data_IF_966104314627
#
_entry.id   IF_966104314627
#
_cell.length_a   1.000
_cell.length_b   1.000
_cell.length_c   1.000
_cell.angle_alpha   90.00
_cell.angle_beta   90.00
_cell.angle_gamma   90.00
#
_symmetry.space_group_name_H-M   'P 1'
#
loop_
_entity.id
_entity.type
_entity.pdbx_description
1 polymer ?
#
# COMPACT_ATOMS: atom_id res chain seq x y z
N UNK A 1 11.22 0.90 -3.36
CA UNK A 1 10.13 0.11 -2.90
C UNK A 1 10.46 -1.46 -3.14
N UNK A 2 9.27 -2.20 -2.29
CA UNK A 2 9.60 -3.17 -2.78
C UNK A 2 9.05 -3.76 -4.31
N UNK A 3 8.33 -2.99 -4.86
CA UNK A 3 7.82 -3.34 -6.01
C UNK A 3 7.33 -2.16 -6.81
N UNK A 4 7.74 -2.07 -7.75
CA UNK A 4 6.78 -1.01 -8.91
C UNK A 4 6.05 -1.63 -9.70
N UNK A 5 4.58 -1.39 -9.84
CA UNK A 5 3.15 -2.32 -10.21
C UNK A 5 3.16 -1.86 -11.28
N UNK A 6 2.73 -2.53 -12.51
CA UNK A 6 2.91 -1.90 -14.01
C UNK A 6 1.06 -1.61 -13.57
N UNK A 7 0.35 -0.20 -14.58
CA UNK A 7 -0.37 0.16 -14.60
C UNK A 7 -1.58 -0.74 -15.39
N UNK A 8 -2.84 -1.17 -14.81
CA UNK A 8 -3.70 -1.63 -15.46
C UNK A 8 -4.68 -0.87 -16.50
N UNK A 9 -4.47 -1.56 -17.70
CA UNK A 9 -5.89 -0.22 -18.98
C UNK A 9 -6.91 -0.75 -18.84
N UNK A 10 -8.18 -0.31 -18.67
CA UNK A 10 -9.43 -0.86 -19.44
C UNK A 10 -9.56 -0.73 -20.47
N UNK A 11 -10.28 -1.81 -21.07
CA UNK A 11 -10.79 -2.28 -22.25
C UNK A 11 -11.79 -1.21 -23.12
N UNK A 12 -11.73 -1.23 -24.52
CA UNK A 12 -12.98 -0.26 -24.69
C UNK A 12 -14.12 -1.16 -24.44
N UNK A 13 -15.06 -0.19 -24.22
CA UNK A 13 -16.64 -0.84 -24.03
C UNK A 13 -16.91 -0.81 -25.04
N UNK A 14 -17.92 -2.29 -25.50
CA UNK A 14 -18.66 -2.05 -26.80
C UNK A 14 -19.40 -0.72 -27.36
N UNK A 15 -19.15 -0.85 -28.72
CA UNK A 15 -20.39 0.40 -29.12
C UNK A 15 -21.53 0.06 -29.05
N UNK A 16 -22.23 1.04 -28.00
CA UNK A 16 -23.81 1.25 -27.99
C UNK A 16 -25.01 0.65 -28.73
N UNK A 17 -24.36 1.32 -30.11
CA UNK A 17 -24.86 0.77 -31.44
C UNK A 17 -25.30 -0.51 -31.53
N UNK A 18 -24.75 -1.40 -31.04
CA UNK A 18 -24.50 -3.23 -31.07
C UNK A 18 -25.42 -4.31 -30.12
N UNK A 19 -26.14 -3.14 -29.02
CA UNK A 19 -27.05 -4.11 -28.09
C UNK A 19 -28.10 -3.60 -28.06
N UNK A 20 -28.92 -3.89 -28.45
CA UNK A 20 -30.77 -3.10 -28.50
C UNK A 20 -30.89 -3.38 -27.18
N UNK A 21 -31.41 -2.05 -26.43
CA UNK A 21 -32.19 -1.82 -25.14
C UNK A 21 -32.35 -0.50 -24.44
N UNK A 22 -33.22 -0.06 -24.05
CA UNK A 22 -33.43 1.25 -22.86
C UNK A 22 -32.74 1.40 -22.00
N UNK A 23 -31.63 1.84 -21.81
CA UNK A 23 -31.39 2.61 -20.09
C UNK A 23 -31.80 3.41 -19.44
N UNK A 24 -32.60 3.27 -18.30
CA UNK A 24 -33.28 4.20 -17.87
C UNK A 24 -32.48 5.24 -16.88
N UNK A 25 -31.33 5.31 -16.89
CA UNK A 25 -30.37 6.12 -16.35
C UNK A 25 -30.18 7.84 -18.00
N UNK A 26 -30.19 8.51 -16.92
CA UNK A 26 -30.25 9.82 -17.98
C UNK A 26 -29.08 9.53 -19.46
N UNK A 27 -29.30 9.63 -20.59
CA UNK A 27 -28.23 9.57 -21.42
C UNK A 27 -26.85 10.02 -21.29
N UNK A 28 -27.36 10.84 -20.53
CA UNK A 28 -25.90 11.72 -20.55
C UNK A 28 -25.23 11.70 -19.08
N UNK A 29 -25.47 11.11 -18.57
CA UNK A 29 -24.81 10.75 -17.21
C UNK A 29 -23.74 9.46 -17.55
N UNK A 30 -24.38 8.01 -18.32
CA UNK A 30 -23.83 7.22 -19.05
C UNK A 30 -22.69 8.13 -19.92
N UNK A 31 -23.44 8.47 -20.85
CA UNK A 31 -22.43 8.99 -21.61
C UNK A 31 -20.90 9.48 -21.16
N UNK A 32 -21.32 10.31 -19.84
CA UNK A 32 -20.50 11.21 -19.04
C UNK A 32 -19.18 10.05 -18.33
N UNK A 33 -19.67 9.17 -18.05
CA UNK A 33 -18.91 8.12 -17.33
C UNK A 33 -17.94 7.23 -18.65
N UNK A 34 -18.39 7.13 -19.65
CA UNK A 34 -17.75 6.77 -20.90
C UNK A 34 -17.20 7.54 -21.52
N UNK A 35 -17.02 8.55 -21.44
CA UNK A 35 -16.07 9.69 -22.00
C UNK A 35 -15.05 9.61 -21.06
N UNK A 36 -14.93 9.73 -19.71
CA UNK A 36 -14.05 9.59 -18.61
C UNK A 36 -13.31 8.49 -18.49
N UNK A 37 -14.22 7.21 -18.83
CA UNK A 37 -13.58 6.06 -18.72
C UNK A 37 -12.51 6.30 -20.03
N UNK A 38 -12.70 6.80 -21.10
CA UNK A 38 -11.79 7.04 -22.00
C UNK A 38 -10.87 7.93 -22.11
N UNK A 39 -11.07 8.66 -21.60
CA UNK A 39 -9.92 9.80 -20.88
C UNK A 39 -8.81 9.35 -20.31
N UNK A 40 -9.51 8.54 -18.86
CA UNK A 40 -8.65 7.41 -18.23
C UNK A 40 -7.70 6.33 -19.09
N UNK A 41 -9.03 5.51 -19.54
CA UNK A 41 -7.79 4.98 -20.84
C UNK A 41 -6.64 5.32 -21.54
N UNK A 42 -6.91 6.32 -22.30
CA UNK A 42 -6.11 7.13 -23.12
C UNK A 42 -5.06 7.57 -22.70
N UNK A 43 -5.02 8.10 -20.66
CA UNK A 43 -3.78 8.50 -20.48
C UNK A 43 -3.27 7.59 -19.56
N UNK A 44 -3.52 6.50 -18.87
CA UNK A 44 -3.01 4.92 -18.81
C UNK A 44 -2.17 4.16 -19.67
N UNK A 45 -2.33 4.80 -21.24
CA UNK A 45 -2.02 4.27 -22.21
C UNK A 45 -0.31 5.07 -23.22
N UNK A 46 -1.25 6.00 -22.75
CA UNK A 46 -0.48 7.53 -23.50
C UNK A 46 1.22 7.98 -22.61
N UNK A 47 0.64 7.85 -21.58
CA UNK A 47 2.02 8.31 -20.10
C UNK A 47 2.44 7.47 -19.39
N UNK A 48 2.60 6.58 -19.28
CA UNK A 48 2.95 5.54 -18.59
C UNK A 48 4.01 5.43 -17.05
N UNK A 49 4.31 6.04 -17.40
CA UNK A 49 5.13 7.30 -16.10
C UNK A 49 4.42 8.40 -15.65
N UNK A 50 3.58 9.02 -15.83
CA UNK A 50 2.85 9.79 -15.52
C UNK A 50 1.83 10.07 -14.49
N UNK A 51 2.86 9.64 -12.99
CA UNK A 51 1.48 8.38 -11.83
C UNK A 51 0.92 9.95 -11.30
N UNK A 52 1.62 10.87 -11.51
CA UNK A 52 0.67 11.80 -10.94
C UNK A 52 -0.99 12.44 -11.64
N UNK A 53 -0.32 12.46 -13.23
CA UNK A 53 -1.54 12.73 -13.69
C UNK A 53 -2.71 11.03 -13.83
N UNK A 54 -1.86 10.16 -13.68
CA UNK A 54 -2.88 9.37 -13.49
C UNK A 54 -3.49 8.95 -12.27
N UNK A 55 -3.38 9.40 -10.86
CA UNK A 55 -4.19 9.33 -10.28
C UNK A 55 -4.92 10.72 -10.01
N UNK A 56 -4.65 12.18 -10.43
CA UNK A 56 -5.82 13.16 -11.07
C UNK A 56 -6.54 12.91 -12.40
N UNK A 57 -6.60 11.44 -12.96
CA UNK A 57 -7.57 11.28 -13.77
C UNK A 57 -8.58 10.04 -13.38
N UNK A 58 -7.82 9.72 -12.47
CA UNK A 58 -8.58 8.36 -11.36
C UNK A 58 -9.48 8.79 -10.62
N UNK A 59 -9.05 10.18 -9.84
CA UNK A 59 -9.58 11.12 -8.73
C UNK A 59 -10.80 11.86 -8.99
N UNK A 60 -10.53 12.46 -10.59
CA UNK A 60 -12.33 13.08 -11.58
C UNK A 60 -12.59 11.68 -11.94
N UNK A 61 -12.38 10.45 -12.18
CA UNK A 61 -13.37 9.81 -12.63
C UNK A 61 -14.43 9.00 -11.41
N UNK A 62 -13.42 8.45 -10.59
CA UNK A 62 -14.35 7.94 -9.28
C UNK A 62 -15.34 8.82 -8.83
N UNK A 63 -15.70 9.61 -8.66
CA UNK A 63 -17.12 9.99 -8.53
C UNK A 63 -18.54 9.97 -9.15
N UNK A 64 -18.11 9.58 -10.54
CA UNK A 64 -18.75 9.00 -11.47
C UNK A 64 -19.18 7.87 -11.33
N UNK A 65 -17.86 6.83 -11.03
CA UNK A 65 -18.72 5.44 -10.61
C UNK A 65 -19.34 5.02 -9.93
N UNK A 66 -18.76 5.69 -8.82
CA UNK A 66 -20.08 6.08 -7.50
C UNK A 66 -21.25 6.14 -7.97
N UNK A 67 -21.46 6.97 -8.21
CA UNK A 67 -22.32 7.79 -9.01
C UNK A 67 -23.53 6.62 -9.53
N UNK A 68 -22.94 6.20 -10.17
CA UNK A 68 -23.46 5.15 -11.21
C UNK A 68 -23.93 3.82 -10.23
N UNK A 69 -23.22 3.62 -9.65
CA UNK A 69 -23.05 2.59 -8.61
C UNK A 69 -24.17 2.34 -7.87
N UNK A 70 -24.20 3.44 -7.05
CA UNK A 70 -25.09 3.80 -6.22
C UNK A 70 -26.32 4.09 -6.89
N UNK A 71 -27.04 4.36 -7.90
CA UNK A 71 -28.10 4.41 -8.82
C UNK A 71 -28.37 2.84 -9.13
N UNK A 72 -27.40 2.31 -9.47
CA UNK A 72 -27.61 0.49 -10.08
C UNK A 72 -27.96 -0.18 -8.71
N UNK A 73 -27.34 -0.12 -7.55
CA UNK A 73 -27.60 -1.01 -6.25
C UNK A 73 -28.99 -0.84 -5.86
N UNK A 74 -29.78 0.74 -6.46
CA UNK A 74 -30.90 0.71 -5.79
C UNK A 74 -31.93 0.29 -6.77
N UNK A 75 -31.62 0.58 -8.16
CA UNK A 75 -32.36 -0.13 -9.17
C UNK A 75 -31.66 -0.95 -9.86
N UNK A 76 -31.23 -1.96 -10.33
CA UNK A 76 -29.98 -2.85 -11.03
C UNK A 76 -30.70 -2.67 -12.72
N UNK A 77 -31.86 -2.78 -12.95
CA UNK A 77 -32.27 -2.28 -14.50
C UNK A 77 -31.89 -1.22 -15.08
N UNK A 78 -31.74 0.11 -14.79
CA UNK A 78 -30.61 1.18 -14.64
C UNK A 78 -29.61 1.13 -15.92
N UNK A 79 -28.68 0.13 -15.58
CA UNK A 79 -27.57 -0.39 -16.09
C UNK A 79 -27.73 -1.65 -17.20
N UNK A 80 -27.69 -1.49 -18.55
CA UNK A 80 -27.41 -2.37 -19.56
C UNK A 80 -26.11 -3.64 -19.12
N UNK A 81 -26.73 -4.71 -19.42
CA UNK A 81 -25.70 -5.81 -19.10
C UNK A 81 -24.09 -5.52 -20.12
N UNK A 82 -23.06 -5.07 -19.36
CA UNK A 82 -21.94 -4.34 -19.65
C UNK A 82 -20.82 -5.00 -19.37
N UNK A 83 -19.93 -5.90 -19.89
CA UNK A 83 -18.59 -6.78 -19.75
C UNK A 83 -17.60 -5.72 -19.45
N UNK A 84 -17.57 -5.42 -17.93
CA UNK A 84 -16.51 -4.71 -17.78
C UNK A 84 -14.97 -5.44 -17.60
N UNK A 85 -13.91 -4.82 -18.69
CA UNK A 85 -12.79 -5.62 -18.48
C UNK A 85 -11.35 -4.86 -18.20
N UNK A 86 -10.06 -5.67 -18.29
CA UNK A 86 -9.01 -5.05 -17.31
C UNK A 86 -8.16 -5.84 -17.56
N UNK A 87 -7.13 -5.48 -17.41
CA UNK A 87 -6.13 -5.94 -17.83
C UNK A 87 -5.06 -6.89 -16.59
N UNK A 88 -5.01 -8.04 -16.17
CA UNK A 88 -4.27 -8.22 -15.07
C UNK A 88 -3.13 -8.02 -14.94
N UNK A 89 -2.55 -7.10 -14.22
CA UNK A 89 -1.00 -6.86 -13.49
C UNK A 89 -0.55 -7.62 -12.48
N UNK A 90 -0.90 -8.36 -11.93
CA UNK A 90 -0.16 -9.27 -10.81
C UNK A 90 0.01 -10.96 -11.33
N UNK A 91 -0.46 -11.29 -12.78
CA UNK A 91 -0.47 -12.29 -13.17
C UNK A 91 0.42 -12.36 -14.42
N UNK A 92 1.94 -13.26 -14.35
CA UNK A 92 2.63 -13.26 -15.43
C UNK A 92 2.02 -13.76 -16.64
N UNK A 93 1.20 -14.61 -16.91
CA UNK A 93 0.60 -15.00 -17.65
C UNK A 93 -0.10 -14.05 -18.88
N UNK A 94 -0.36 -12.89 -17.64
CA UNK A 94 -1.45 -11.85 -17.85
C UNK A 94 -0.61 -10.37 -18.67
N UNK A 95 0.86 -10.56 -18.22
CA UNK A 95 1.96 -10.04 -18.98
C UNK A 95 2.30 -10.65 -20.44
N UNK A 96 2.95 -11.13 -20.20
CA UNK A 96 3.81 -12.07 -21.45
C UNK A 96 3.15 -12.84 -22.96
N UNK A 97 1.76 -13.28 -22.49
CA UNK A 97 1.21 -13.45 -23.78
C UNK A 97 1.34 -12.81 -24.73
N UNK A 98 1.57 -13.02 -25.85
CA UNK A 98 1.67 -12.39 -27.43
C UNK A 98 0.10 -12.17 -27.64
N UNK A 99 -0.58 -11.02 -28.08
CA UNK A 99 -1.41 -10.84 -28.81
C UNK A 99 -1.83 -11.79 -29.77
N UNK A 100 -3.04 -12.12 -30.13
CA UNK A 100 -4.22 -11.64 -29.29
C UNK A 100 -4.93 -12.16 -28.16
N UNK A 101 -4.08 -13.40 -27.43
CA UNK A 101 -5.03 -14.08 -26.31
C UNK A 101 -4.61 -13.80 -25.14
N UNK A 102 -4.22 -12.55 -25.06
CA UNK A 102 -3.57 -11.71 -23.50
C UNK A 102 -4.82 -12.22 -22.84
N UNK A 103 -4.47 -13.32 -21.80
CA UNK A 103 -5.94 -13.39 -20.76
C UNK A 103 -6.70 -11.83 -20.17
N UNK A 104 -8.25 -11.96 -19.81
CA UNK A 104 -8.55 -10.41 -19.53
C UNK A 104 -9.59 -10.94 -18.24
N UNK A 105 -9.26 -9.89 -17.37
CA UNK A 105 -9.89 -9.88 -16.01
C UNK A 105 -10.97 -8.94 -15.94
N UNK A 106 -11.97 -9.42 -15.63
CA UNK A 106 -13.37 -8.66 -15.74
C UNK A 106 -14.67 -9.74 -15.47
N UNK A 107 -15.51 -8.61 -15.33
CA UNK A 107 -16.92 -9.10 -14.58
C UNK A 107 -18.37 -8.63 -15.20
N UNK A 108 -18.93 -8.84 -15.22
CA UNK A 108 -20.69 -8.03 -15.42
C UNK A 108 -21.26 -6.60 -14.47
N UNK A 109 -20.23 -6.69 -13.22
CA UNK A 109 -20.40 -6.00 -12.25
C UNK A 109 -20.00 -4.43 -11.95
N UNK A 110 -20.68 -3.49 -11.82
CA UNK A 110 -19.95 -2.50 -11.67
C UNK A 110 -18.48 -2.39 -10.59
N UNK A 111 -18.62 -2.85 -9.52
CA UNK A 111 -17.89 -3.86 -8.34
C UNK A 111 -16.49 -4.22 -8.62
N UNK A 112 -16.33 -4.92 -10.00
CA UNK A 112 -15.15 -5.01 -11.09
C UNK A 112 -14.43 -3.95 -11.42
N UNK A 113 -15.28 -2.74 -11.75
CA UNK A 113 -14.95 -1.68 -12.55
C UNK A 113 -14.49 -0.48 -11.10
N UNK A 114 -15.38 -0.59 -10.13
CA UNK A 114 -14.97 0.03 -9.16
C UNK A 114 -13.09 -0.35 -8.12
N UNK A 115 -13.44 -1.74 -8.07
CA UNK A 115 -12.31 -2.12 -7.74
C UNK A 115 -10.81 -2.11 -8.56
N UNK A 116 -11.15 -2.37 -10.10
CA UNK A 116 -9.91 -1.70 -10.49
C UNK A 116 -9.09 -1.02 -10.56
N UNK A 117 -10.49 0.24 -11.03
CA UNK A 117 -9.79 2.14 -10.82
C UNK A 117 -9.21 1.97 -9.24
N UNK A 118 -9.64 1.59 -7.90
CA UNK A 118 -9.44 1.84 -6.95
C UNK A 118 -7.35 1.35 -7.04
N UNK A 119 -7.74 -0.04 -7.29
CA UNK A 119 -6.02 -0.76 -7.18
C UNK A 119 -5.09 0.21 -8.38
N UNK A 120 -5.68 0.86 -9.57
CA UNK A 120 -4.71 1.48 -9.96
C UNK A 120 -4.56 2.77 -9.62
N UNK A 121 -4.97 3.47 -8.60
CA UNK A 121 -4.89 4.43 -7.67
C UNK A 121 -3.88 4.30 -6.93
N UNK A 122 -3.75 3.05 -6.66
CA UNK A 122 -2.87 2.41 -4.95
C UNK A 122 -1.69 2.66 -5.76
N UNK A 123 -1.77 1.29 -6.91
CA UNK A 123 -0.52 1.32 -8.16
C UNK A 123 0.69 2.45 -7.84
N UNK A 124 -0.63 3.96 -8.97
CA UNK A 124 0.13 4.87 -9.31
C UNK A 124 0.56 5.84 -8.05
N UNK A 125 0.32 5.49 -7.00
CA UNK A 125 0.48 6.21 -5.93
C UNK A 125 1.85 5.29 -5.48
N UNK A 126 1.75 4.02 -5.01
CA UNK A 126 3.27 3.19 -5.33
C UNK A 126 4.51 3.77 -6.05
N UNK A 127 4.09 3.64 -7.38
CA UNK A 127 5.14 4.33 -8.38
C UNK A 127 5.26 5.65 -8.48
N UNK A 128 4.22 6.49 -8.03
CA UNK A 128 4.66 7.66 -7.51
C UNK A 128 6.04 7.79 -6.64
N UNK A 129 5.45 6.97 -5.42
CA UNK A 129 6.45 6.83 -4.15
C UNK A 129 8.10 6.49 -4.87
N UNK A 130 7.88 5.10 -5.60
CA UNK A 130 9.50 5.03 -6.46
C UNK A 130 9.96 6.05 -6.61
N UNK A 131 9.33 6.43 -7.62
CA UNK A 131 10.39 7.46 -8.66
C UNK A 131 10.61 8.82 -7.56
N UNK A 132 9.91 8.99 -6.32
CA UNK A 132 11.00 9.90 -5.55
C UNK A 132 11.77 9.23 -4.65
N UNK A 133 12.21 8.27 -4.81
CA UNK A 133 12.94 7.24 -4.58
C UNK A 133 14.57 7.09 -5.27
N UNK A 134 14.48 7.66 -6.43
CA UNK A 134 15.19 7.03 -7.54
C UNK A 134 16.94 7.93 -6.92
N UNK A 135 17.85 7.38 -7.02
CA UNK A 135 18.88 7.69 -6.77
C UNK A 135 19.45 9.25 -7.36
N UNK A 136 19.82 10.45 -6.90
CA UNK A 136 20.24 11.74 -7.35
C UNK A 136 20.76 12.09 -6.07
N UNK A 137 21.87 13.25 -6.57
CA UNK A 137 22.48 14.17 -5.60
C UNK A 137 21.53 15.07 -5.11
N UNK A 138 21.02 14.88 -3.93
CA UNK A 138 19.90 16.25 -3.47
C UNK A 138 20.52 16.08 -1.99
N UNK A 139 20.24 17.78 -1.80
CA UNK A 139 20.72 18.22 -0.48
C UNK A 139 19.69 17.40 0.70
N UNK A 140 20.10 17.37 1.83
CA UNK A 140 19.79 16.01 3.12
C UNK A 140 18.39 16.90 3.67
N UNK A 141 18.02 17.98 3.17
CA UNK A 141 16.59 18.83 3.72
C UNK A 141 15.50 17.89 2.70
N UNK A 142 16.13 18.64 1.08
CA UNK A 142 15.00 17.36 0.08
C UNK A 142 14.77 15.99 0.21
N UNK A 143 15.81 15.98 0.48
CA UNK A 143 16.03 14.05 0.62
C UNK A 143 14.75 13.76 1.77
N UNK A 144 15.26 14.67 2.99
CA UNK A 144 13.86 14.73 4.13
C UNK A 144 12.59 14.77 3.58
N UNK A 145 12.14 15.74 2.75
CA UNK A 145 10.99 16.20 2.47
C UNK A 145 10.35 15.11 1.36
N UNK A 146 11.30 14.33 0.53
CA UNK A 146 11.03 13.27 -0.41
C UNK A 146 10.44 11.90 0.43
N UNK A 147 11.56 11.74 1.36
CA UNK A 147 11.00 10.81 2.22
C UNK A 147 9.64 10.69 3.02
N UNK A 148 9.57 11.75 3.57
CA UNK A 148 8.11 12.35 3.96
C UNK A 148 6.79 12.12 3.11
N UNK A 149 6.98 12.26 1.94
CA UNK A 149 6.04 12.85 0.81
C UNK A 149 6.04 10.94 -0.28
N UNK A 150 6.81 10.59 -0.31
CA UNK A 150 7.00 9.09 -0.51
C UNK A 150 6.44 7.93 0.62
N UNK A 151 6.70 8.45 1.93
CA UNK A 151 5.87 7.66 2.65
C UNK A 151 4.35 7.85 2.99
N UNK A 152 4.19 9.22 2.63
CA UNK A 152 2.60 9.10 2.13
C UNK A 152 2.01 9.31 1.49
N UNK A 153 2.42 8.94 0.13
CA UNK A 153 1.96 8.41 -0.99
C UNK A 153 1.90 6.61 -0.39
N UNK A 154 2.93 5.93 -0.03
CA UNK A 154 2.60 4.28 0.42
C UNK A 154 1.29 4.51 1.39
N UNK A 155 1.33 5.39 2.26
CA UNK A 155 0.30 5.47 4.12
C UNK A 155 -1.02 4.96 2.82
N UNK A 156 -1.32 6.61 2.03
CA UNK A 156 -2.43 6.37 1.28
C UNK A 156 -2.92 5.02 0.56
N UNK A 157 -2.07 4.64 -0.54
CA UNK A 157 -2.23 3.63 -0.97
C UNK A 157 -2.27 2.70 -0.29
N UNK A 158 -1.82 1.94 0.87
CA UNK A 158 -1.69 1.23 2.26
C UNK A 158 -3.30 1.27 2.66
N UNK A 159 -3.90 2.22 2.76
CA UNK A 159 -5.51 2.61 3.00
C UNK A 159 -6.36 1.94 1.61
N UNK A 160 -5.97 2.28 0.45
CA UNK A 160 -7.17 2.43 -0.23
C UNK A 160 -7.00 0.72 -0.63
N UNK A 161 -5.88 -0.11 -0.65
CA UNK A 161 -5.68 -1.43 -0.70
C UNK A 161 -6.71 -2.21 0.26
N UNK A 162 -6.69 -1.50 1.73
CA UNK A 162 -7.54 -1.85 2.88
C UNK A 162 -8.99 -1.66 2.54
N UNK A 163 -9.40 -0.59 2.39
CA UNK A 163 -10.65 -0.16 1.74
C UNK A 163 -11.07 -1.15 0.25
N UNK A 164 -10.73 -1.51 -0.75
CA UNK A 164 -10.67 -2.43 -1.74
C UNK A 164 -11.06 -4.16 -1.08
N UNK A 165 -9.88 -4.62 0.11
CA UNK A 165 -9.90 -5.58 0.63
C UNK A 165 -11.56 -5.91 1.37
N UNK A 166 -12.08 -4.73 2.23
CA UNK A 166 -12.85 -5.15 2.96
C UNK A 166 -14.24 -4.34 2.47
N UNK A 167 -14.28 -3.52 1.80
CA UNK A 167 -15.27 -2.81 1.07
C UNK A 167 -15.79 -3.20 -0.08
N UNK A 168 -14.91 -3.47 -0.86
CA UNK A 168 -15.47 -3.22 -2.56
C UNK A 168 -15.04 -5.28 -3.04
N UNK A 169 -14.23 -5.89 -2.71
CA UNK A 169 -14.23 -7.51 -3.51
C UNK A 169 -14.98 -8.07 -2.74
N UNK A 170 -15.88 -8.22 -1.50
CA UNK A 170 -17.34 -8.79 -1.04
C UNK A 170 -17.95 -8.95 -2.51
N UNK A 171 -18.31 -7.71 -2.85
CA UNK A 171 -19.45 -7.48 -3.64
C UNK A 171 -18.74 -7.71 -4.95
N UNK A 172 -17.72 -7.72 -4.71
CA UNK A 172 -17.20 -8.70 -6.79
C UNK A 172 -17.33 -9.93 -6.73
N UNK A 173 -17.27 -10.90 -5.22
CA UNK A 173 -17.14 -12.23 -5.32
C UNK A 173 -18.90 -12.88 -5.49
N UNK A 174 -19.88 -12.15 -4.99
CA UNK A 174 -21.25 -12.23 -4.93
C UNK A 174 -21.67 -12.94 -6.60
N UNK A 175 -21.20 -12.40 -7.29
CA UNK A 175 -21.93 -12.68 -8.71
C UNK A 175 -20.42 -12.80 -9.81
N UNK A 176 -19.32 -13.18 -9.82
CA UNK A 176 -18.41 -13.91 -9.93
C UNK A 176 -18.10 -15.52 -9.73
N UNK A 177 -19.02 -16.02 -9.14
CA UNK A 177 -19.60 -17.68 -9.12
C UNK A 177 -20.28 -18.05 -9.68
N UNK A 178 -20.99 -17.01 -10.38
CA UNK A 178 -21.74 -17.49 -11.88
C UNK A 178 -21.48 -17.50 -12.66
N UNK A 179 -20.05 -16.67 -13.34
CA UNK A 179 -19.43 -16.77 -14.40
C UNK A 179 -17.95 -18.04 -13.77
N UNK A 180 -18.52 -19.19 -14.85
CA UNK A 180 -17.04 -20.06 -14.44
C UNK A 180 -15.78 -19.27 -15.37
N UNK A 181 -14.78 -18.55 -15.02
CA UNK A 181 -13.85 -17.98 -15.63
C UNK A 181 -12.87 -17.48 -14.19
N UNK A 182 -11.84 -18.60 -14.15
CA UNK A 182 -10.59 -18.00 -13.00
C UNK A 182 -10.37 -16.59 -12.58
N UNK A 183 -10.79 -16.48 -11.44
CA UNK A 183 -11.02 -15.11 -10.48
C UNK A 183 -9.34 -14.76 -10.64
N UNK A 184 -8.74 -13.45 -11.03
CA UNK A 184 -7.90 -12.54 -11.20
C UNK A 184 -7.19 -12.99 -9.88
N UNK A 185 -5.80 -12.31 -9.82
CA UNK A 185 -4.96 -12.24 -8.45
C UNK A 185 -5.77 -11.40 -7.73
N UNK A 186 -6.45 -9.63 -8.65
CA UNK A 186 -6.69 -8.75 -8.42
C UNK A 186 -7.84 -8.39 -7.65
N UNK A 187 -8.73 -9.93 -8.12
CA UNK A 187 -10.19 -10.20 -7.19
C UNK A 187 -10.05 -10.93 -5.50
N UNK A 188 -8.64 -11.46 -5.36
CA UNK A 188 -8.70 -12.16 -4.45
C UNK A 188 -8.27 -11.07 -2.73
N UNK A 189 -8.99 -11.24 -2.14
CA UNK A 189 -9.20 -10.58 -0.39
C UNK A 189 -7.58 -10.58 0.22
N UNK A 190 -7.12 -12.10 -0.15
CA UNK A 190 -5.47 -12.08 0.20
C UNK A 190 -4.57 -11.38 0.03
N UNK A 191 -4.67 -11.37 -1.62
CA UNK A 191 -3.77 -10.88 -2.46
C UNK A 191 -3.76 -8.82 -1.77
N UNK A 192 -4.73 -9.00 -1.97
CA UNK A 192 -5.31 -7.23 -2.09
C UNK A 192 -4.92 -7.05 -0.50
N UNK A 193 -5.12 -7.58 0.67
CA UNK A 193 -4.49 -7.21 1.92
C UNK A 193 -3.26 -7.18 1.98
N UNK A 194 -2.40 -8.82 1.72
CA UNK A 194 -1.25 -8.33 0.99
C UNK A 194 -0.58 -7.21 0.46
N UNK A 195 -1.14 -6.76 -0.25
CA UNK A 195 -0.27 -5.31 -1.01
C UNK A 195 -0.78 -4.53 -0.04
N UNK A 196 -1.76 -4.13 0.86
CA UNK A 196 -1.69 -3.55 2.09
C UNK A 196 -0.82 -3.29 2.93
N UNK A 197 0.23 -4.63 3.30
CA UNK A 197 0.53 -5.18 3.97
C UNK A 197 2.13 -4.29 3.81
N UNK A 198 2.33 -5.09 2.40
CA UNK A 198 3.62 -4.66 1.76
C UNK A 198 3.67 -3.23 1.92
N UNK A 199 2.79 -2.70 1.52
CA UNK A 199 3.36 -0.87 1.13
C UNK A 199 2.70 -0.12 2.61
N UNK A 200 2.51 -0.77 3.75
CA UNK A 200 2.77 0.04 5.11
C UNK A 200 4.12 -0.93 5.63
N UNK A 201 4.82 -1.51 5.29
CA UNK A 201 6.09 -2.45 5.36
C UNK A 201 6.90 -1.37 4.64
N UNK A 202 6.91 -0.78 3.75
CA UNK A 202 7.63 0.12 2.97
C UNK A 202 7.73 1.30 3.67
N UNK A 203 6.17 1.60 3.74
CA UNK A 203 6.33 3.33 4.47
C UNK A 203 6.95 3.47 5.58
N UNK A 204 6.94 2.19 6.88
CA UNK A 204 7.54 2.25 7.88
C UNK A 204 9.07 2.16 7.60
N UNK A 205 9.64 1.41 6.68
CA UNK A 205 11.50 1.66 6.41
C UNK A 205 11.37 2.74 5.47
N UNK A 206 11.01 3.32 5.05
CA UNK A 206 11.13 4.97 4.81
C UNK A 206 11.38 5.94 6.13
N UNK A 207 10.44 5.69 7.07
CA UNK A 207 10.63 5.88 8.47
C UNK A 207 11.72 5.85 9.37
N UNK A 208 11.68 4.86 9.60
CA UNK A 208 12.97 4.01 10.17
C UNK A 208 14.00 4.72 9.29
N UNK A 209 14.74 4.49 8.25
CA UNK A 209 15.65 4.73 7.75
C UNK A 209 15.59 6.26 8.03
N UNK A 210 14.72 7.54 7.95
CA UNK A 210 14.48 8.53 8.84
C UNK A 210 14.96 8.85 10.18
N UNK A 211 14.65 8.12 11.12
CA UNK A 211 14.85 7.90 12.11
C UNK A 211 15.91 7.49 12.89
N UNK A 212 17.16 6.55 12.08
CA UNK A 212 18.15 6.32 12.29
C UNK A 212 18.85 7.47 11.49
N UNK A 213 18.70 8.30 10.66
CA UNK A 213 19.57 9.67 10.43
C UNK A 213 19.77 10.33 11.32
N UNK A 214 18.39 10.45 11.84
CA UNK A 214 18.25 11.55 13.29
C UNK A 214 18.62 10.91 14.57
N UNK A 215 19.64 9.65 14.61
CA UNK A 215 20.17 8.79 15.50
C UNK A 215 19.34 8.50 16.73
N UNK A 216 18.34 7.59 16.18
CA UNK A 216 17.35 6.96 17.04
C UNK A 216 18.19 6.02 17.69
N UNK A 217 18.42 5.40 18.94
CA UNK A 217 18.62 4.28 19.75
C UNK A 217 18.42 3.29 19.00
N UNK A 218 20.01 2.12 18.56
CA UNK A 218 19.64 0.61 18.27
C UNK A 218 18.43 -0.06 19.02
N UNK A 219 18.21 -0.48 20.78
CA UNK A 219 17.16 -0.63 21.38
C UNK A 219 15.80 -0.85 20.23
N UNK A 220 15.71 0.73 20.02
CA UNK A 220 14.40 1.32 19.46
C UNK A 220 14.36 1.21 18.05
N UNK A 221 15.30 1.46 17.36
CA UNK A 221 15.33 0.46 15.90
C UNK A 221 14.94 -0.55 15.60
N UNK A 222 15.66 -1.89 16.19
CA UNK A 222 15.17 -2.74 16.75
C UNK A 222 13.80 -3.42 16.38
N UNK A 223 12.99 -2.79 17.51
CA UNK A 223 11.42 -2.69 17.54
C UNK A 223 11.12 -2.52 16.68
N UNK A 224 11.03 -1.24 15.81
CA UNK A 224 10.50 -1.03 14.20
C UNK A 224 10.93 -1.70 13.55
N UNK A 225 11.90 -2.62 13.28
CA UNK A 225 12.48 -3.16 12.51
C UNK A 225 11.78 -4.55 12.39
N UNK A 226 11.06 -5.21 13.51
CA UNK A 226 10.44 -6.29 13.74
C UNK A 226 9.33 -5.68 13.35
N UNK A 227 8.42 -5.31 13.70
CA UNK A 227 7.25 -4.92 13.53
C UNK A 227 7.11 -4.55 11.69
N UNK A 228 8.02 -4.13 10.86
CA UNK A 228 8.44 -4.34 9.76
C UNK A 228 8.40 -5.11 8.82
N UNK A 229 9.09 -6.45 9.73
CA UNK A 229 9.03 -8.30 9.25
C UNK A 229 7.75 -8.86 9.60
N UNK A 230 7.04 -7.98 10.33
CA UNK A 230 6.26 -9.47 10.69
C UNK A 230 5.14 -8.63 9.59
N UNK A 231 4.99 -7.60 9.41
CA UNK A 231 3.70 -7.25 7.82
C UNK A 231 4.25 -7.80 6.62
N UNK A 232 5.39 -8.02 6.34
CA UNK A 232 6.24 -8.92 5.48
C UNK A 232 5.96 -9.78 5.22
N UNK A 233 6.16 -10.63 6.28
CA UNK A 233 5.78 -12.10 6.92
C UNK A 233 4.47 -12.38 6.61
N UNK A 234 3.25 -11.42 7.28
CA UNK A 234 1.89 -11.77 6.95
C UNK A 234 1.49 -11.77 5.58
N UNK A 235 2.23 -10.33 4.66
CA UNK A 235 1.96 -10.51 3.16
C UNK A 235 2.60 -11.50 2.34
N UNK A 236 3.21 -12.05 2.86
CA UNK A 236 4.13 -13.11 1.97
C UNK A 236 3.57 -14.88 2.20
N UNK A 237 2.89 -14.81 3.63
CA UNK A 237 1.97 -15.64 3.94
C UNK A 237 0.93 -15.85 2.89
N UNK A 238 0.12 -14.45 2.99
CA UNK A 238 -1.41 -14.34 2.41
C UNK A 238 -0.71 -14.76 0.81
N UNK A 239 0.09 -14.59 0.61
CA UNK A 239 0.44 -14.29 -1.21
C UNK A 239 0.91 -15.79 -1.81
N UNK A 240 1.55 -16.27 -0.52
CA UNK A 240 2.31 -17.99 -0.56
C UNK A 240 0.34 -18.69 -0.46
N UNK A 241 -0.50 -18.93 0.53
CA UNK A 241 -1.75 -19.27 0.33
C UNK A 241 -2.49 -19.13 -1.12
N UNK A 242 -2.44 -17.99 -1.56
CA UNK A 242 -2.74 -17.44 -3.14
C UNK A 242 -2.70 -18.60 -3.91
N UNK A 243 -0.68 -18.85 -3.61
CA UNK A 243 -0.34 -19.55 -5.11
C UNK A 243 -0.39 -21.38 -4.67
N UNK A 244 -1.05 -21.32 -3.13
CA UNK A 244 -1.09 -22.82 -3.21
C UNK A 244 -2.43 -23.62 -3.30
N UNK A 245 -3.71 -22.25 -3.44
CA UNK A 245 -5.44 -22.56 -3.52
C UNK A 245 -5.65 -23.03 -4.76
N UNK A 246 -4.86 -24.00 -5.21
CA UNK A 246 -4.76 -24.28 -7.09
C UNK A 246 -5.84 -25.34 -6.83
N UNK A 247 -6.67 -25.45 -7.43
CA UNK A 247 -7.54 -26.81 -7.87
C UNK A 247 -6.28 -26.95 -8.80
N UNK A 248 -5.98 -28.63 -8.77
CA UNK A 248 -5.15 -29.71 -9.06
C UNK A 248 -5.84 -30.00 -10.62
N UNK A 249 -6.99 -29.35 -11.43
CA UNK A 249 -7.60 -29.84 -12.65
C UNK A 249 -6.47 -29.43 -13.65
N UNK A 250 -5.27 -30.35 -14.15
CA UNK A 250 -4.39 -30.48 -15.24
C UNK A 250 -6.28 -30.67 -16.61
N UNK A 251 -6.53 -29.72 -17.12
CA UNK A 251 -6.36 -29.03 -18.63
C UNK A 251 -5.83 -28.58 -19.52
N UNK A 252 -4.59 -29.86 -19.60
CA UNK A 252 -2.98 -29.09 -20.69
C UNK A 252 -2.17 -28.57 -20.25
N UNK A 253 -1.37 -28.47 -21.28
CA UNK A 253 0.24 -27.93 -21.03
C UNK A 253 0.31 -26.64 -20.36
N UNK A 254 -0.74 -25.82 -20.54
CA UNK A 254 -1.19 -24.55 -20.49
C UNK A 254 -0.96 -23.82 -18.79
N UNK A 255 -0.35 -23.21 -18.52
CA UNK A 255 -0.13 -22.88 -17.00
C UNK A 255 -1.64 -22.10 -17.28
N UNK A 256 -2.19 -22.27 -15.97
CA UNK A 256 -3.17 -21.36 -16.00
C UNK A 256 -2.90 -19.88 -16.03
N UNK A 257 -4.23 -18.97 -16.17
CA UNK A 257 -4.06 -17.80 -16.83
C UNK A 257 -3.86 -17.04 -15.25
N UNK A 258 -4.11 -17.31 -14.22
CA UNK A 258 -4.81 -16.48 -12.97
C UNK A 258 -3.72 -16.98 -11.81
N UNK A 259 -2.34 -17.31 -12.10
CA UNK A 259 -1.60 -17.55 -11.38
C UNK A 259 -0.81 -16.16 -10.76
N UNK A 260 -0.44 -16.03 -9.22
CA UNK A 260 -0.09 -14.43 -8.89
C UNK A 260 1.88 -14.66 -9.35
N UNK A 261 2.25 -13.82 -9.51
CA UNK A 261 3.27 -12.64 -9.80
C UNK A 261 4.02 -13.83 -8.99
N UNK A 262 5.57 -14.34 -9.35
CA UNK A 262 6.54 -14.91 -8.54
C UNK A 262 7.23 -14.04 -7.46
N UNK A 263 7.81 -12.36 -8.59
CA UNK A 263 8.38 -11.12 -8.15
C UNK A 263 7.32 -11.08 -6.78
N UNK A 264 6.25 -10.81 -6.45
CA UNK A 264 5.52 -10.48 -5.27
C UNK A 264 5.70 -11.30 -4.18
N UNK A 265 5.59 -12.15 -3.95
CA UNK A 265 5.95 -13.14 -2.74
C UNK A 265 7.60 -13.07 -2.49
N UNK A 266 8.53 -13.11 -3.64
CA UNK A 266 9.96 -12.76 -3.76
C UNK A 266 10.21 -11.55 -3.04
N UNK A 267 9.81 -10.55 -3.42
CA UNK A 267 9.84 -9.21 -2.98
C UNK A 267 9.31 -9.05 -1.28
N UNK A 268 8.22 -9.65 -1.09
CA UNK A 268 8.22 -10.13 0.61
C UNK A 268 8.94 -10.43 1.33
N UNK A 269 9.62 -11.47 0.61
CA UNK A 269 10.74 -12.80 1.29
C UNK A 269 11.84 -11.56 1.49
N UNK A 270 12.49 -10.67 0.49
CA UNK A 270 13.31 -9.95 0.48
C UNK A 270 12.79 -9.28 2.06
N UNK A 271 11.65 -8.44 1.87
CA UNK A 271 11.75 -7.71 3.21
C UNK A 271 11.86 -8.01 4.53
N UNK A 272 10.98 -9.54 4.92
CA UNK A 272 11.36 -9.90 5.93
C UNK A 272 12.83 -10.22 6.38
N UNK A 273 13.45 -10.87 5.09
CA UNK A 273 15.30 -11.05 5.51
C UNK A 273 16.06 -9.68 5.43
N UNK A 274 15.62 -8.90 5.05
CA UNK A 274 16.11 -7.30 5.49
C UNK A 274 15.96 -6.77 6.76
N UNK A 275 14.71 -6.80 7.18
CA UNK A 275 14.17 -6.46 8.52
C UNK A 275 14.23 -7.46 9.55
N UNK A 276 14.98 -8.63 9.59
CA UNK A 276 15.10 -9.60 10.18
C UNK A 276 16.76 -9.20 10.30
N UNK A 277 17.40 -8.95 9.55
CA UNK A 277 18.97 -8.73 9.39
C UNK A 277 19.02 -7.42 10.20
N UNK A 278 18.62 -6.37 9.64
CA UNK A 278 18.60 -4.78 10.21
C UNK A 278 18.30 -4.90 12.10
N UNK A 279 17.43 -5.95 12.31
CA UNK A 279 17.07 -5.67 13.64
C UNK A 279 18.46 -6.70 14.55
N UNK A 280 18.48 -7.90 13.80
CA UNK A 280 19.78 -8.52 14.26
C UNK A 280 20.57 -7.64 14.97
N UNK A 281 21.09 -6.89 13.45
CA UNK A 281 22.29 -6.11 13.61
C UNK A 281 21.71 -4.94 14.77
N UNK A 282 21.07 -4.44 14.92
CA UNK A 282 21.01 -3.21 16.12
C UNK A 282 21.05 -4.02 17.42
N UNK A 283 20.24 -5.12 17.59
CA UNK A 283 20.49 -5.68 18.64
C UNK A 283 22.04 -6.10 18.77
N UNK A 284 22.67 -6.59 18.40
CA UNK A 284 24.29 -7.01 17.88
C UNK A 284 25.01 -6.16 18.34
N UNK A 285 24.98 -5.03 18.13
CA UNK A 285 25.40 -3.41 18.35
C UNK A 285 25.18 -2.85 19.88
N UNK A 286 23.88 -3.33 20.32
CA UNK A 286 23.70 -3.20 21.68
C UNK A 286 24.20 -4.21 22.80
N UNK A 287 24.20 -5.59 22.15
CA UNK A 287 24.70 -6.36 23.20
C UNK A 287 26.42 -6.05 23.00
N UNK A 288 27.05 -5.43 22.18
CA UNK A 288 28.63 -5.63 21.73
C UNK A 288 29.25 -3.95 22.98
N UNK A 289 27.86 -3.04 23.19
CA UNK A 289 28.02 -2.07 23.68
C UNK A 289 27.98 -3.01 25.17
N UNK A 290 26.97 -3.15 25.85
CA UNK A 290 26.79 -3.94 27.36
C UNK A 290 28.38 -4.98 27.24
N UNK A 291 29.20 -5.16 26.43
CA UNK A 291 30.20 -5.99 26.48
C UNK A 291 30.10 -7.51 26.39
N UNK A 292 28.58 -8.06 26.05
CA UNK A 292 28.06 -9.46 25.97
C UNK A 292 28.69 -9.81 24.23
N UNK A 293 30.16 -10.03 23.72
CA UNK A 293 30.44 -9.74 22.73
C UNK A 293 30.38 -11.15 21.85
N UNK A 294 30.48 -12.22 22.74
CA UNK A 294 30.02 -13.81 22.17
C UNK A 294 28.86 -13.77 21.82
N UNK A 295 27.64 -13.06 22.21
CA UNK A 295 26.51 -12.89 21.84
C UNK A 295 26.10 -11.93 20.65
N UNK A 296 26.63 -11.12 20.88
CA UNK A 296 26.58 -10.08 19.65
C UNK A 296 27.51 -10.25 18.28
N UNK A 297 29.01 -11.22 18.36
CA UNK A 297 28.64 -11.92 17.18
C UNK A 297 27.63 -12.87 16.50
N UNK A 298 27.01 -13.96 17.53
CA UNK A 298 26.30 -14.88 17.29
C UNK A 298 25.15 -14.12 16.53
N UNK A 299 24.46 -13.22 17.20
CA UNK A 299 23.24 -12.56 16.44
C UNK A 299 24.05 -11.94 14.70
N UNK A 300 24.59 -11.31 15.09
CA UNK A 300 25.59 -10.23 13.82
C UNK A 300 26.10 -11.41 12.72
N UNK A 301 26.39 -12.69 13.06
CA UNK A 301 26.61 -13.55 12.01
C UNK A 301 25.04 -14.52 11.58
N UNK A 302 23.93 -14.24 12.46
CA UNK A 302 22.63 -14.34 11.71
C UNK A 302 22.18 -13.71 11.00
N UNK A 303 22.71 -12.09 11.29
CA UNK A 303 22.31 -10.69 10.43
C UNK A 303 22.69 -10.90 8.79
N UNK A 304 23.96 -11.22 9.09
CA UNK A 304 25.01 -11.98 7.68
C UNK A 304 24.23 -13.18 6.96
N UNK A 305 24.23 -14.26 7.54
CA UNK A 305 23.64 -14.54 7.06
C UNK A 305 21.66 -15.06 6.23
N UNK A 306 21.14 -14.52 6.90
CA UNK A 306 20.23 -13.68 5.95
C UNK A 306 20.14 -13.21 5.21
N UNK A 307 21.37 -12.22 5.03
CA UNK A 307 21.43 -11.04 3.85
C UNK A 307 21.88 -11.66 3.13
N UNK A 308 23.02 -12.91 2.98
CA UNK A 308 23.49 -14.03 2.12
C UNK A 308 22.47 -14.72 1.68
N UNK A 309 21.33 -15.42 1.87
CA UNK A 309 20.64 -16.31 1.62
C UNK A 309 19.19 -15.41 0.78
N UNK A 310 19.80 -14.60 0.01
CA UNK A 310 19.17 -13.97 -0.64
C UNK A 310 18.02 -14.31 -1.56
N UNK A 311 16.28 -14.19 -1.76
CA UNK A 311 15.78 -14.96 -2.64
C UNK A 311 15.78 -14.49 -3.85
N UNK A 312 15.80 -15.99 -4.80
CA UNK A 312 16.11 -15.55 -6.23
C UNK A 312 14.75 -15.01 -6.93
N UNK A 313 14.81 -14.15 -7.85
CA UNK A 313 13.54 -13.43 -8.26
C UNK A 313 13.43 -11.78 -7.93
N UNK A 314 13.37 -11.09 -7.04
CA UNK A 314 13.46 -9.93 -6.31
C UNK A 314 14.45 -8.77 -6.84
N UNK A 315 15.16 -9.42 -7.65
CA UNK A 315 16.77 -8.12 -8.19
C UNK A 315 16.45 -7.35 -8.47
N UNK A 316 15.70 -6.61 -8.66
CA UNK A 316 15.28 -5.16 -9.35
C UNK A 316 14.80 -4.45 -7.92
N UNK A 317 14.34 -5.26 -6.42
CA UNK A 317 13.41 -3.80 -5.91
C UNK A 317 14.31 -3.21 -4.99
N UNK A 318 13.81 -2.24 -4.34
CA UNK A 318 14.73 -1.33 -3.42
C UNK A 318 15.60 -1.92 -2.50
N UNK A 319 14.85 -3.28 -2.10
CA UNK A 319 15.01 -4.10 -0.61
C UNK A 319 16.30 -4.75 -1.11
N UNK A 320 16.49 -5.21 -2.41
CA UNK A 320 17.65 -6.30 -2.74
C UNK A 320 18.67 -5.42 -3.39
N UNK A 321 18.37 -3.81 -3.45
CA UNK A 321 19.55 -2.85 -3.40
C UNK A 321 19.91 -3.03 -1.82
N UNK A 322 19.04 -2.34 -0.63
CA UNK A 322 19.51 -2.10 0.63
C UNK A 322 20.57 -3.40 0.89
N UNK A 323 19.69 -4.57 0.68
CA UNK A 323 20.94 -5.85 1.00
C UNK A 323 21.94 -5.70 0.85
N UNK A 324 22.04 -5.38 -0.77
CA UNK A 324 23.57 -5.35 -1.89
C UNK A 324 24.33 -4.47 -0.68
N UNK A 325 23.51 -2.54 -0.12
CA UNK A 325 24.58 -1.76 -0.13
C UNK A 325 24.81 -2.52 1.24
N UNK A 326 24.29 -3.02 2.92
CA UNK A 326 24.21 -3.42 3.84
C UNK A 326 25.19 -4.56 3.71
N UNK A 327 25.64 -5.40 3.01
CA UNK A 327 26.24 -6.82 3.62
C UNK A 327 27.47 -6.41 3.73
N UNK A 328 28.12 -5.52 2.77
CA UNK A 328 29.14 -5.18 3.09
C UNK A 328 29.90 -4.82 4.37
N UNK A 329 28.91 -3.74 4.94
CA UNK A 329 29.19 -3.26 6.24
C UNK A 329 29.08 -4.23 7.59
N UNK A 330 27.84 -5.17 7.44
CA UNK A 330 27.42 -5.99 8.36
C UNK A 330 28.67 -6.81 8.40
N UNK A 331 29.25 -7.70 7.39
CA UNK A 331 30.33 -8.18 7.23
C UNK A 331 31.49 -7.81 7.78
N UNK A 332 32.20 -6.42 7.73
CA UNK A 332 32.93 -5.86 8.25
C UNK A 332 32.59 -5.32 9.95
N UNK A 333 31.23 -5.74 10.61
CA UNK A 333 31.29 -5.49 11.68
C UNK A 333 31.19 -6.71 12.72
N UNK A 334 31.01 -7.87 11.72
CA UNK A 334 31.31 -9.22 12.47
C UNK A 334 32.91 -9.84 12.60
N UNK A 335 33.60 -9.88 11.40
CA UNK A 335 35.19 -9.20 11.18
C UNK A 335 35.84 -8.45 12.72
N UNK A 336 35.24 -7.33 12.90
CA UNK A 336 35.52 -6.68 14.09
C UNK A 336 35.51 -7.40 15.25
N UNK A 337 34.37 -7.74 15.52
CA UNK A 337 33.32 -8.26 16.54
C UNK A 337 34.42 -9.74 17.21
N UNK A 338 34.43 -10.15 16.53
CA UNK A 338 35.39 -11.79 16.20
C UNK A 338 36.80 -11.24 16.43
N UNK A 339 37.61 -10.40 15.70
CA UNK A 339 38.91 -9.87 15.97
C UNK A 339 39.50 -9.76 17.27
N UNK A 340 38.06 -8.62 17.86
CA UNK A 340 38.05 -8.28 19.48
C UNK A 340 38.18 -9.64 20.14
N UNK A 341 36.98 -10.57 20.04
CA UNK A 341 37.00 -11.02 20.95
C UNK A 341 38.39 -12.73 21.10
N UNK A 342 38.50 -12.44 20.01
CA UNK A 342 39.84 -13.53 19.93
C UNK A 342 41.23 -13.14 20.38
N UNK A 343 41.22 -11.43 20.51
CA UNK A 343 42.34 -10.69 21.24
C UNK A 343 42.51 -10.06 22.62
N UNK A 344 40.95 -9.86 23.02
CA UNK A 344 40.56 -9.08 23.77
C UNK A 344 39.53 -9.90 25.12
N UNK A 345 38.28 -10.14 24.56
CA UNK A 345 37.29 -10.75 25.69
C UNK A 345 37.55 -12.10 25.52
N UNK A 346 37.57 -13.18 24.50
CA UNK A 346 37.43 -14.75 24.58
C UNK A 346 36.07 -15.30 25.11
N UNK A 347 35.64 -14.43 24.90
CA UNK A 347 33.61 -15.09 24.92
C UNK A 347 33.39 -16.01 24.27
N UNK A 348 32.76 -17.36 25.19
CA UNK A 348 32.15 -17.85 24.17
C UNK A 348 31.32 -17.53 23.31
N UNK A 349 31.42 -18.03 22.15
CA UNK A 349 29.95 -17.78 21.22
C UNK A 349 28.89 -18.77 21.00
N UNK A 350 27.98 -18.34 21.94
CA UNK A 350 26.51 -19.41 21.74
C UNK A 350 26.24 -19.43 20.23
N UNK A 351 25.32 -20.52 19.82
CA UNK A 351 24.61 -20.81 19.03
C UNK A 351 23.33 -20.21 18.97
N UNK A 352 22.81 -19.75 17.71
CA UNK A 352 21.89 -18.70 17.93
C UNK A 352 20.11 -19.72 18.46
N UNK A 353 20.60 -20.96 18.65
CA UNK A 353 19.25 -21.13 19.34
C UNK A 353 19.54 -21.62 20.67
N UNK A 354 20.59 -20.90 21.31
CA UNK A 354 20.72 -20.99 23.11
C UNK A 354 20.69 -19.50 23.24
N UNK A 355 20.00 -18.48 22.23
CA UNK A 355 19.68 -17.42 22.90
C UNK A 355 18.43 -16.92 23.00
N UNK A 356 17.38 -18.19 22.60
CA UNK A 356 16.60 -17.74 23.19
C UNK A 356 15.02 -16.46 22.19
N UNK A 357 14.40 -16.36 23.08
CA UNK A 357 13.98 -15.08 22.03
C UNK A 357 14.58 -13.79 22.94
N UNK A 358 15.18 -13.39 21.40
CA UNK A 358 16.16 -12.33 21.30
C UNK A 358 15.55 -10.86 20.50
N UNK A 359 14.04 -11.20 20.43
CA UNK A 359 13.21 -10.20 19.59
C UNK A 359 12.10 -9.17 20.46
N UNK A 360 12.59 -7.83 20.90
CA UNK A 360 11.98 -7.37 21.63
C UNK A 360 10.63 -7.26 20.63
N UNK A 361 9.31 -6.55 21.56
CA UNK A 361 8.00 -6.74 21.37
C UNK A 361 8.55 -5.47 20.26
N UNK A 362 7.35 -5.80 19.19
CA UNK A 362 7.55 -4.64 18.08
C UNK A 362 6.88 -3.73 18.12
N UNK A 363 7.30 -2.89 17.75
CA UNK A 363 6.91 -1.17 18.00
C UNK A 363 5.94 -0.47 16.29
N UNK A 364 5.08 -0.42 15.93
CA UNK A 364 4.61 0.00 15.31
C UNK A 364 4.69 2.11 15.14
N UNK A 365 5.52 2.53 13.89
CA UNK A 365 5.70 3.56 14.27
C UNK A 365 4.43 4.60 13.29
N UNK A 366 3.90 4.22 11.62
CA UNK A 366 2.92 4.16 11.18
C UNK A 366 1.50 3.56 10.86
N UNK A 367 0.69 4.30 10.65
CA UNK A 367 -0.38 3.65 10.34
C UNK A 367 -1.27 3.84 8.88
N UNK A 368 -1.80 2.80 8.15
CA UNK A 368 -2.23 3.31 6.82
C UNK A 368 -3.57 4.64 7.06
N UNK A 369 -3.12 5.26 6.22
CA UNK A 369 -4.09 6.48 5.66
C UNK A 369 -5.75 5.62 5.20
N UNK A 370 -6.69 5.93 6.68
CA UNK A 370 -8.26 5.86 6.28
C UNK A 370 -8.34 6.29 4.48
N UNK A 371 -8.65 5.70 3.62
CA UNK A 371 -9.31 5.64 2.47
C UNK A 371 -10.36 6.19 2.61
N UNK A 372 -11.27 7.34 2.14
CA UNK A 372 -12.42 7.77 2.03
C UNK A 372 -12.66 7.95 0.69
N UNK A 373 -13.80 7.66 0.16
CA UNK A 373 -14.13 7.41 -1.15
C UNK A 373 -14.48 9.14 -1.46
N UNK A 374 -14.49 9.88 -2.56
CA UNK A 374 -15.41 11.00 -2.94
C UNK A 374 -16.29 10.85 -3.30
N UNK A 375 -16.86 12.39 -3.10
CA UNK A 375 -18.61 11.77 -2.88
C UNK A 375 -19.32 11.40 -4.18
N UNK A 376 -20.12 11.07 -4.87
CA UNK A 376 -20.78 10.64 -5.44
C UNK A 376 -21.34 11.87 -6.76
N UNK A 377 -20.76 12.03 -7.87
CA UNK A 377 -20.77 13.13 -8.90
C UNK A 377 -22.89 13.06 -8.89
N UNK A 378 -23.30 13.21 -8.40
CA UNK A 378 -24.67 13.73 -8.57
C UNK A 378 -25.49 14.97 -8.55
N UNK A 379 -26.21 15.23 -9.26
CA UNK A 379 -26.73 16.87 -10.27
C UNK A 379 -26.18 17.75 -9.32
N UNK A 380 -26.47 17.67 -7.98
CA UNK A 380 -26.56 18.60 -7.21
C UNK A 380 -24.88 19.21 -7.06
N UNK A 381 -23.98 18.45 -7.45
CA UNK A 381 -22.70 19.02 -7.27
C UNK A 381 -22.27 19.83 -8.58
N UNK A 382 -23.29 20.23 -9.53
CA UNK A 382 -22.86 21.32 -10.75
C UNK A 382 -23.10 22.37 -10.27
N UNK A 383 -23.87 22.76 -8.90
CA UNK A 383 -24.33 23.98 -8.95
C UNK A 383 -23.10 25.06 -8.03
N UNK A 384 -22.45 23.64 -7.14
CA UNK A 384 -20.67 24.18 -6.71
C UNK A 384 -19.75 24.57 -7.44
N UNK A 385 -19.47 23.96 -8.63
CA UNK A 385 -18.79 24.07 -9.38
C UNK A 385 -18.99 25.29 -10.48
N UNK A 386 -20.44 25.59 -10.85
CA UNK A 386 -20.83 26.98 -11.85
C UNK A 386 -21.24 28.02 -10.88
N UNK A 387 -20.68 28.27 -9.54
CA UNK A 387 -20.60 29.26 -8.68
C UNK A 387 -19.51 29.69 -8.41
N UNK A 388 -18.89 28.41 -8.18
CA UNK A 388 -17.25 28.90 -8.10
C UNK A 388 -16.45 29.54 -9.35
N UNK A 389 -16.81 29.37 -10.78
CA UNK A 389 -16.05 29.11 -11.82
C UNK A 389 -16.68 31.08 -12.48
N UNK A 390 -17.85 31.16 -11.71
CA UNK A 390 -17.99 32.98 -12.04
C UNK A 390 -17.41 34.10 -11.34
N UNK A 391 -17.07 33.47 -9.97
CA UNK A 391 -16.07 34.26 -9.15
C UNK A 391 -14.67 34.83 -9.43
N UNK A 392 -14.14 33.96 -10.34
CA UNK A 392 -12.65 33.94 -10.69
C UNK A 392 -12.71 35.04 -11.76
N UNK A 393 -13.30 35.10 -12.64
CA UNK A 393 -13.43 36.03 -14.02
C UNK A 393 -14.07 38.20 -13.98
N UNK A 394 -14.48 37.92 -13.10
CA UNK A 394 -14.35 39.76 -12.79
C UNK A 394 -13.32 40.45 -12.20
N UNK A 395 -12.04 40.26 -12.74
CA UNK A 395 -11.26 41.70 -12.84
C UNK A 395 -10.71 42.27 -11.60
N UNK A 396 -8.87 41.47 -11.85
CA UNK A 396 -8.41 42.22 -10.63
C UNK A 396 -8.19 43.62 -11.41
N UNK A 397 -7.66 44.81 -10.64
CA UNK A 397 -7.26 46.49 -11.00
C UNK A 397 -6.94 47.28 -9.68
N UNK A 398 -5.57 47.13 -9.24
CA UNK A 398 -4.54 48.43 -9.28
C UNK A 398 -4.85 49.33 -7.99
N UNK A 399 -4.32 49.56 -7.20
CA UNK A 399 -3.64 50.74 -6.52
C UNK A 399 -2.74 51.09 -5.41
N UNK A 400 -2.10 51.11 -5.04
CA UNK A 400 -1.28 51.24 -3.61
C UNK A 400 -1.18 51.72 -2.91
N UNK A 401 -0.90 52.28 -1.61
CA UNK A 401 -0.09 53.20 -0.81
C UNK A 401 0.07 52.29 0.94
N UNK A 402 1.56 53.12 1.16
CA UNK A 402 1.78 52.95 2.53
C UNK A 402 0.91 53.19 3.63
N UNK A 403 1.27 52.16 4.78
CA UNK A 403 1.35 53.63 6.13
C UNK A 403 1.59 52.68 7.24
N UNK A 404 2.25 52.86 7.97
CA UNK A 404 2.90 52.44 8.97
C UNK A 404 2.00 52.50 10.51
N UNK A 405 2.13 51.77 11.70
CA UNK A 405 1.43 52.30 13.52
C UNK A 405 1.20 50.50 13.52
N UNK A 406 2.17 50.51 14.67
CA UNK A 406 1.91 49.51 15.73
C UNK A 406 0.93 49.28 16.77
N UNK A 407 0.88 48.68 17.94
CA UNK A 407 0.23 48.15 19.38
C UNK A 407 -0.50 47.16 19.36
N UNK A 408 0.05 46.07 20.19
CA UNK A 408 -0.53 45.73 21.69
C UNK A 408 -1.61 44.54 21.22
N UNK A 409 -0.99 43.41 21.83
CA UNK A 409 -2.11 42.09 22.11
C UNK A 409 -3.55 42.39 23.00
N UNK A 410 -4.01 41.43 23.95
CA UNK A 410 -3.24 40.09 23.89
C UNK A 410 -4.57 38.61 24.08
N UNK A 411 -3.86 37.73 24.10
CA UNK A 411 -4.94 36.50 24.60
C UNK A 411 -6.18 36.46 24.76
N UNK A 412 -6.51 35.33 23.86
CA UNK A 412 -7.69 34.54 24.92
C UNK A 412 -7.50 33.21 24.80
N UNK A 413 -7.17 32.74 25.77
CA UNK A 413 -7.71 31.02 26.15
C UNK A 413 -8.82 30.80 26.33
N UNK A 414 -9.29 29.81 25.78
CA UNK A 414 -10.45 28.97 25.61
C UNK A 414 -10.15 27.38 25.92
N UNK A 415 -9.77 26.73 26.72
CA UNK A 415 -10.99 25.98 28.19
C UNK A 415 -12.10 24.58 27.92
N UNK A 416 -11.55 23.78 28.23
CA UNK A 416 -12.27 22.54 28.37
C UNK A 416 -13.14 22.24 28.78
N UNK A 417 -14.28 21.53 28.59
CA UNK A 417 -15.74 21.63 29.76
C UNK A 417 -15.38 20.08 30.43
N UNK A 418 -15.62 20.82 31.86
CA UNK A 418 -15.04 19.70 33.06
C UNK A 418 -16.55 18.69 33.25
N UNK A 419 -15.96 17.67 33.38
CA UNK A 419 -16.96 16.68 33.67
C UNK A 419 -17.65 17.37 35.39
N UNK A 420 -19.14 16.55 35.44
CA UNK A 420 -19.75 16.37 37.08
C UNK A 420 -21.15 16.28 37.29
N UNK A 421 -21.81 15.81 37.89
CA UNK A 421 -21.16 14.69 39.37
C UNK A 421 -22.41 13.43 38.74
N UNK A 422 -21.99 12.73 39.76
CA UNK A 422 -23.07 11.66 40.23
C UNK A 422 -24.18 11.61 41.06
N UNK A 423 -25.18 10.89 41.32
CA UNK A 423 -26.26 10.93 42.28
C UNK A 423 -26.75 9.42 42.60
N UNK A 424 -26.15 8.93 43.93
CA UNK A 424 -26.39 7.96 44.67
C UNK A 424 -28.05 6.80 44.92
N UNK A 425 -28.11 5.71 45.12
CA UNK A 425 -29.29 5.19 45.66
C UNK A 425 -29.21 4.09 45.39
N UNK A 426 -28.70 2.89 46.30
CA UNK A 426 -28.80 2.19 47.16
C UNK A 426 -29.68 0.71 46.47
N UNK A 427 -29.52 0.00 46.97
CA UNK A 427 -29.16 -1.21 47.34
C UNK A 427 -29.83 -2.57 47.60
N UNK A 428 -28.68 -3.63 47.78
CA UNK A 428 -28.75 -5.23 48.77
C UNK A 428 -29.27 -6.54 48.20
N UNK A 429 -28.67 -7.31 48.35
CA UNK A 429 -29.02 -8.36 48.28
C UNK A 429 -28.75 -9.65 47.18
N UNK A 430 -27.59 -10.56 46.84
CA UNK A 430 -27.25 -11.58 48.04
C UNK A 430 -26.58 -12.40 46.85
N UNK A 431 -25.90 -12.94 48.32
CA UNK A 431 -24.62 -14.33 47.59
C UNK A 431 -25.62 -15.87 46.95
N UNK A 432 -24.62 -16.43 46.37
CA UNK A 432 -24.67 -17.79 46.02
C UNK A 432 -24.44 -18.06 44.70
N UNK A 433 -23.48 -18.60 43.76
CA UNK A 433 -22.90 -19.88 44.49
C UNK A 433 -23.32 -21.12 44.22
N UNK A 434 -22.65 -21.84 43.00
CA UNK A 434 -22.70 -23.50 42.79
C UNK A 434 -22.17 -23.68 41.01
N UNK A 435 -21.30 -24.54 40.93
CA UNK A 435 -20.85 -25.62 39.68
C UNK A 435 -19.91 -24.52 39.03
#
# INVERSE_FOLDING_TARGET
>A
MSLQIPLSVPKQLPDPASVPGPSPLEPSEIKTLEAKRAALRRILKTAPQAYAEHIQTIDIYLPHVLAVLHAVTKNPQLLRPVVWRWRSVLSPAFRNRPRPSRPEAGGTTLWVELAFVLLNRAYALCNQAASLMEPGSVGRDEQEMRLNQAADYLLQSSGVFAYVAHSVLGNWDADAAAAARENPPEGDVGVVRGLALLTLADAQLLAIRKAHAKGMGNATLAKLYVDCAIKYDEALALFRNRMQSRPSTLVGRHRSATGLDPDLPAAAQCGVAYCRAMADRCLAIDAYDKGEIGKAIAIMRSALNRLQTKPTGASASYISRQIEINTPEIKSLVDTYVRVNDSVSFHTVPPMSALGNIYPAPKQLLQPKTYRPPPCATGSDRKAEALNGVTENMGIGVGGSMSTGGLVGPNLVAAAPAQSPHLLQTGVGGLAGYY
#
